data_IF_517640933485
#
_entry.id   IF_517640933485
#
_cell.length_a   1.000
_cell.length_b   1.000
_cell.length_c   1.000
_cell.angle_alpha   90.00
_cell.angle_beta   90.00
_cell.angle_gamma   90.00
#
_symmetry.space_group_name_H-M   'P 1'
#
loop_
_entity.id
_entity.type
_entity.pdbx_description
1 polymer ?
#
# COMPACT_ATOMS: atom_id res chain seq x y z
N UNK A 1 17.61 21.95 -8.88
CA UNK A 1 16.28 21.47 -10.22
C UNK A 1 15.66 23.03 -10.11
N UNK A 2 15.16 23.62 -11.14
CA UNK A 2 14.36 24.90 -10.90
C UNK A 2 13.35 24.56 -10.85
N UNK A 3 12.05 25.21 -10.38
CA UNK A 3 10.74 24.91 -10.53
C UNK A 3 10.37 24.40 -12.12
N UNK A 4 10.54 25.05 -12.51
CA UNK A 4 10.24 25.05 -13.79
C UNK A 4 10.15 23.56 -14.43
N UNK A 5 11.57 23.41 -14.39
CA UNK A 5 11.63 21.66 -14.19
C UNK A 5 11.12 20.78 -13.98
N UNK A 6 10.81 21.12 -12.74
CA UNK A 6 9.98 20.43 -11.77
C UNK A 6 8.93 20.04 -12.40
N UNK A 7 8.36 21.40 -12.43
CA UNK A 7 6.85 21.28 -13.01
C UNK A 7 6.45 20.41 -14.57
N UNK A 8 7.36 21.04 -15.31
CA UNK A 8 7.72 19.76 -16.65
C UNK A 8 7.55 18.43 -15.91
N UNK A 9 8.58 17.88 -15.34
CA UNK A 9 8.80 16.66 -15.04
C UNK A 9 7.37 16.12 -14.22
N UNK A 10 6.66 16.60 -13.20
CA UNK A 10 5.37 16.27 -12.82
C UNK A 10 4.16 15.93 -13.40
N UNK A 11 4.12 17.12 -14.67
CA UNK A 11 2.63 17.56 -15.21
C UNK A 11 2.97 16.21 -16.58
N UNK A 12 4.42 15.65 -16.97
CA UNK A 12 4.19 14.82 -18.19
C UNK A 12 4.07 13.55 -17.12
N UNK A 13 4.57 13.06 -16.02
CA UNK A 13 4.03 11.96 -15.28
C UNK A 13 2.75 12.07 -14.93
N UNK A 14 1.75 13.12 -14.93
CA UNK A 14 0.60 13.15 -14.38
C UNK A 14 -0.14 12.65 -16.03
N UNK A 15 0.34 13.10 -17.00
CA UNK A 15 -0.38 13.19 -18.29
C UNK A 15 -0.07 11.56 -18.67
N UNK A 16 1.19 10.81 -18.13
CA UNK A 16 1.12 9.82 -18.59
C UNK A 16 -0.09 8.82 -17.70
N UNK A 17 0.03 9.20 -16.29
CA UNK A 17 -0.90 8.25 -15.39
C UNK A 17 -2.21 8.19 -16.28
N UNK A 18 -2.75 9.41 -16.25
CA UNK A 18 -4.42 9.76 -16.76
C UNK A 18 -4.52 9.07 -18.12
N UNK A 19 -3.66 9.30 -19.14
CA UNK A 19 -3.50 8.74 -20.69
C UNK A 19 -3.45 6.64 -19.94
N UNK A 20 -2.92 6.43 -19.42
CA UNK A 20 -2.77 5.16 -18.92
C UNK A 20 -3.97 4.58 -18.58
N UNK A 21 -4.51 5.42 -17.67
CA UNK A 21 -6.23 5.32 -17.50
C UNK A 21 -7.37 5.48 -17.68
N UNK A 22 -7.03 5.91 -19.72
CA UNK A 22 -7.84 6.20 -20.30
C UNK A 22 -8.59 7.79 -19.96
N UNK A 23 -8.10 8.64 -19.17
CA UNK A 23 -9.20 9.66 -19.04
C UNK A 23 -8.59 10.83 -19.73
N UNK A 24 -9.38 11.65 -20.05
CA UNK A 24 -8.76 12.53 -20.36
C UNK A 24 -8.44 14.01 -19.61
N UNK A 25 -7.56 14.50 -19.80
CA UNK A 25 -6.86 15.62 -18.16
C UNK A 25 -7.99 16.77 -18.44
N UNK A 26 -8.35 17.71 -19.16
CA UNK A 26 -9.10 18.25 -19.67
C UNK A 26 -10.62 17.87 -18.84
N UNK A 27 -11.19 16.80 -19.86
CA UNK A 27 -12.46 16.02 -18.90
C UNK A 27 -12.13 15.92 -16.98
N UNK A 28 -10.90 15.78 -16.58
CA UNK A 28 -10.78 15.21 -15.39
C UNK A 28 -10.52 16.78 -14.46
N UNK A 29 -10.08 17.56 -14.92
CA UNK A 29 -9.74 18.64 -14.57
C UNK A 29 -11.09 19.86 -14.30
N UNK A 30 -12.25 19.45 -15.52
CA UNK A 30 -13.30 19.88 -15.67
C UNK A 30 -14.47 19.57 -14.32
N UNK A 31 -14.42 18.00 -14.26
CA UNK A 31 -15.15 17.29 -13.10
C UNK A 31 -14.48 17.41 -11.40
N UNK A 32 -13.24 17.97 -11.54
CA UNK A 32 -12.69 18.55 -10.18
C UNK A 32 -13.58 19.33 -9.22
N UNK A 33 -13.33 19.57 -8.27
CA UNK A 33 -13.77 20.64 -7.64
C UNK A 33 -13.32 21.67 -8.24
N UNK A 34 -14.16 22.97 -7.79
CA UNK A 34 -13.91 24.62 -8.43
C UNK A 34 -12.00 24.46 -8.20
N UNK A 35 -11.61 24.67 -6.88
CA UNK A 35 -10.22 24.88 -6.45
C UNK A 35 -9.07 23.96 -7.12
N UNK A 36 -9.42 22.64 -7.17
CA UNK A 36 -9.02 21.50 -7.64
C UNK A 36 -8.83 21.39 -9.02
N UNK A 37 -9.65 21.86 -9.72
CA UNK A 37 -9.45 22.23 -11.34
C UNK A 37 -9.32 23.21 -12.20
N UNK A 38 -9.56 24.25 -11.19
CA UNK A 38 -8.67 26.26 -11.50
C UNK A 38 -7.26 25.69 -11.19
N UNK A 39 -6.79 24.92 -10.30
CA UNK A 39 -5.27 24.53 -10.07
C UNK A 39 -4.38 23.84 -10.80
N UNK A 40 -5.14 22.72 -11.22
CA UNK A 40 -4.62 22.06 -12.51
C UNK A 40 -4.91 22.46 -13.68
N UNK A 41 -5.86 23.51 -13.98
CA UNK A 41 -5.47 24.49 -15.37
C UNK A 41 -4.59 25.24 -15.19
N UNK A 42 -4.06 26.26 -14.19
CA UNK A 42 -3.10 26.99 -14.07
C UNK A 42 -1.98 26.09 -14.62
N UNK A 43 -1.70 24.66 -13.70
CA UNK A 43 -0.51 23.78 -13.86
C UNK A 43 -0.46 23.77 -14.97
N UNK A 44 -1.75 23.51 -16.55
CA UNK A 44 -1.37 23.19 -17.46
C UNK A 44 -1.30 24.39 -18.31
N UNK A 45 -1.63 25.78 -18.20
CA UNK A 45 -1.15 26.62 -18.66
C UNK A 45 0.53 26.80 -18.71
N UNK A 46 1.08 26.71 -17.55
CA UNK A 46 2.29 26.69 -17.22
C UNK A 46 3.04 26.23 -17.60
N UNK A 47 2.73 24.62 -18.02
CA UNK A 47 3.26 23.55 -18.68
C UNK A 47 3.44 24.12 -20.37
N UNK A 48 2.17 24.45 -20.58
CA UNK A 48 1.99 24.85 -22.18
C UNK A 48 2.71 25.78 -22.56
N UNK A 49 2.90 26.98 -21.61
CA UNK A 49 4.11 28.02 -21.82
C UNK A 49 5.61 27.93 -21.10
N UNK A 50 5.90 26.92 -21.00
CA UNK A 50 6.91 26.52 -20.45
C UNK A 50 8.11 25.87 -21.92
N UNK A 51 6.73 24.78 -22.54
CA UNK A 51 7.80 23.68 -23.40
C UNK A 51 7.17 24.37 -24.69
N UNK A 52 6.96 25.77 -24.80
CA UNK A 52 6.98 26.83 -26.04
C UNK A 52 8.14 27.88 -25.88
N UNK A 53 8.37 28.25 -25.22
CA UNK A 53 9.54 28.99 -24.80
C UNK A 53 10.48 28.91 -24.83
N UNK A 54 11.57 29.60 -25.78
CA UNK A 54 12.91 29.34 -25.77
C UNK A 54 13.58 29.86 -24.30
N UNK A 55 13.11 31.24 -23.73
CA UNK A 55 13.54 31.92 -22.35
C UNK A 55 11.87 31.64 -21.35
N UNK A 56 12.03 30.33 -20.13
CA UNK A 56 11.17 30.51 -19.39
C UNK A 56 11.48 31.48 -18.64
N UNK A 57 12.60 32.55 -18.52
CA UNK A 57 12.55 33.97 -17.10
C UNK A 57 11.52 34.67 -16.76
N UNK A 58 10.26 34.62 -17.26
CA UNK A 58 9.31 35.37 -16.93
C UNK A 58 7.92 34.69 -15.79
N UNK A 59 8.20 33.34 -15.84
CA UNK A 59 7.16 32.45 -15.30
C UNK A 59 7.97 31.90 -14.12
N UNK A 60 7.61 32.86 -12.68
CA UNK A 60 8.01 32.01 -11.48
C UNK A 60 7.10 30.87 -10.61
N UNK A 61 7.35 29.78 -11.20
CA UNK A 61 6.56 28.55 -9.97
C UNK A 61 6.98 28.49 -8.94
N UNK A 62 5.87 28.46 -8.08
CA UNK A 62 5.92 28.51 -6.56
C UNK A 62 6.10 27.33 -5.99
N UNK A 63 6.72 27.26 -5.07
CA UNK A 63 6.87 26.08 -4.43
C UNK A 63 5.56 25.15 -4.36
N UNK A 64 4.54 26.12 -3.29
CA UNK A 64 2.82 25.46 -3.11
C UNK A 64 2.58 24.96 -4.29
N UNK A 65 2.46 25.08 -5.92
CA UNK A 65 2.54 24.72 -7.10
C UNK A 65 2.90 23.56 -7.52
N UNK A 66 4.12 23.18 -6.58
CA UNK A 66 5.08 22.21 -7.11
C UNK A 66 4.19 20.89 -6.14
N UNK A 67 4.90 21.61 -4.73
CA UNK A 67 3.86 20.67 -4.35
C UNK A 67 2.28 20.01 -4.14
N UNK A 68 1.26 20.82 -4.58
CA UNK A 68 0.16 20.67 -5.42
C UNK A 68 0.28 19.22 -6.54
N UNK A 69 1.30 19.74 -7.32
CA UNK A 69 1.60 18.48 -8.41
C UNK A 69 2.00 17.38 -8.20
N UNK A 70 2.47 17.61 -7.26
CA UNK A 70 3.12 16.34 -6.42
C UNK A 70 2.48 15.31 -5.62
N UNK A 71 1.22 16.29 -4.65
CA UNK A 71 0.18 15.52 -4.32
C UNK A 71 -0.46 15.13 -5.34
N UNK A 72 -0.93 15.64 -6.55
CA UNK A 72 -1.67 15.04 -7.65
C UNK A 72 -1.76 14.02 -8.11
N UNK A 73 -0.02 13.58 -8.09
CA UNK A 73 0.77 12.29 -8.83
C UNK A 73 0.52 11.59 -8.34
N UNK A 74 0.84 11.33 -6.75
CA UNK A 74 0.89 10.66 -5.58
C UNK A 74 -0.48 10.26 -5.58
N UNK A 75 -1.60 10.82 -5.57
CA UNK A 75 -3.16 10.69 -5.02
C UNK A 75 -3.44 9.47 -6.23
N UNK A 76 -2.98 9.79 -7.48
CA UNK A 76 -3.02 9.22 -8.46
C UNK A 76 -2.50 7.87 -8.82
N UNK A 77 -1.22 7.56 -8.52
CA UNK A 77 -0.77 6.24 -8.07
C UNK A 77 -0.92 5.94 -6.98
N UNK A 78 -1.29 6.13 -5.91
CA UNK A 78 -2.65 5.34 -4.91
C UNK A 78 -3.81 4.99 -4.98
N UNK A 79 -4.15 5.39 -5.98
CA UNK A 79 -5.68 5.00 -6.39
C UNK A 79 -5.24 3.64 -6.98
N UNK A 80 -4.43 3.11 -7.87
CA UNK A 80 -4.32 2.03 -8.36
C UNK A 80 -3.35 0.98 -7.58
N UNK A 81 -3.03 1.45 -6.33
CA UNK A 81 -2.19 0.50 -5.56
C UNK A 81 -2.79 0.23 -4.57
N UNK A 82 -3.54 -1.00 -4.97
CA UNK A 82 -4.29 -1.79 -4.24
C UNK A 82 -3.76 -2.93 -3.27
N UNK A 83 -4.07 -3.17 -1.71
CA UNK A 83 -3.41 -4.25 -1.11
C UNK A 83 -3.42 -5.50 -1.15
N UNK A 84 -4.56 -5.86 -2.63
CA UNK A 84 -4.22 -7.68 -3.38
C UNK A 84 -2.66 -7.48 -3.82
N UNK A 85 -2.25 -6.56 -4.72
CA UNK A 85 -0.87 -6.55 -5.28
C UNK A 85 0.14 -6.70 -3.79
N UNK A 86 0.24 -6.54 -2.91
CA UNK A 86 1.46 -6.33 -1.93
C UNK A 86 1.12 -6.86 -0.69
N UNK A 87 0.05 -8.56 -0.62
CA UNK A 87 0.12 -9.14 0.64
C UNK A 87 0.86 -10.33 -0.16
N UNK A 88 1.05 -11.46 0.94
CA UNK A 88 1.57 -12.44 0.75
C UNK A 88 0.66 -13.30 1.03
N UNK A 89 0.10 -14.64 -0.25
CA UNK A 89 -0.95 -15.11 0.02
C UNK A 89 -1.08 -16.11 1.49
N UNK A 90 -2.41 -16.06 1.33
CA UNK A 90 -2.51 -17.16 3.15
C UNK A 90 -1.92 -18.46 2.84
N UNK A 91 -1.80 -19.16 1.69
CA UNK A 91 -1.05 -20.31 1.85
C UNK A 91 -0.11 -20.51 1.90
N UNK A 92 0.35 -19.06 1.71
CA UNK A 92 2.42 -19.20 1.98
C UNK A 92 2.55 -19.08 3.61
N UNK A 93 2.39 -17.58 3.93
CA UNK A 93 1.93 -16.59 5.12
C UNK A 93 0.90 -16.94 6.08
N UNK A 94 0.44 -18.36 5.98
CA UNK A 94 -0.35 -18.37 7.73
C UNK A 94 -0.35 -20.05 7.19
N UNK A 95 -1.18 -20.51 8.63
CA UNK A 95 -0.41 -22.06 9.31
C UNK A 95 -2.43 -21.74 10.14
N UNK A 96 -2.45 -23.11 10.68
CA UNK A 96 -3.63 -23.61 11.58
C UNK A 96 -3.09 -23.71 12.90
N UNK A 97 -4.24 -23.78 14.33
CA UNK A 97 -3.45 -23.60 15.18
C UNK A 97 -3.16 -25.37 15.67
N UNK A 98 -3.35 -26.40 14.57
CA UNK A 98 -3.37 -27.54 14.55
C UNK A 98 -1.66 -27.86 13.81
N UNK A 99 -1.10 -27.49 13.28
CA UNK A 99 -0.10 -27.78 12.63
C UNK A 99 1.36 -27.51 13.85
N UNK A 100 1.90 -28.34 13.59
CA UNK A 100 3.54 -28.44 13.92
C UNK A 100 3.98 -27.20 13.97
N UNK A 101 4.82 -26.37 15.50
CA UNK A 101 5.76 -25.29 15.14
C UNK A 101 7.09 -25.66 14.39
N UNK A 102 7.22 -27.09 14.37
CA UNK A 102 8.44 -27.21 13.73
C UNK A 102 8.17 -27.47 11.98
N UNK A 103 7.04 -27.69 11.10
CA UNK A 103 6.54 -27.72 9.98
C UNK A 103 6.33 -25.94 9.91
N UNK A 104 6.48 -25.67 10.64
CA UNK A 104 5.75 -23.75 10.22
C UNK A 104 7.17 -23.40 9.82
N UNK A 105 7.99 -23.43 10.67
CA UNK A 105 9.16 -22.70 10.59
C UNK A 105 10.35 -22.72 9.20
N UNK A 106 10.06 -23.52 8.10
CA UNK A 106 10.71 -23.10 7.45
C UNK A 106 10.09 -21.84 6.04
N UNK A 107 8.61 -21.85 6.96
CA UNK A 107 7.83 -20.43 5.58
C UNK A 107 8.72 -18.94 6.52
N UNK A 108 8.59 -19.22 7.55
CA UNK A 108 9.61 -18.53 7.91
C UNK A 108 10.62 -17.43 6.94
N UNK A 109 11.39 -18.42 6.89
CA UNK A 109 12.52 -18.25 6.11
C UNK A 109 12.42 -18.39 4.25
N UNK A 110 11.73 -19.13 4.51
CA UNK A 110 11.21 -18.92 2.94
C UNK A 110 10.74 -17.33 2.56
N UNK A 111 9.78 -16.50 3.48
CA UNK A 111 9.09 -15.23 3.06
C UNK A 111 9.68 -14.27 3.63
N UNK A 112 11.37 -14.84 4.41
CA UNK A 112 12.03 -13.72 5.16
C UNK A 112 11.07 -12.67 5.49
N UNK A 113 10.23 -13.18 6.48
CA UNK A 113 9.05 -12.33 7.78
C UNK A 113 9.36 -12.63 8.78
N UNK A 114 9.16 -11.65 10.09
CA UNK A 114 9.29 -12.11 11.43
C UNK A 114 7.99 -12.55 11.81
N UNK A 115 7.05 -12.34 10.87
CA UNK A 115 5.58 -12.78 12.23
C UNK A 115 4.80 -13.72 10.94
N UNK A 116 3.93 -14.57 10.82
CA UNK A 116 2.94 -15.68 10.48
C UNK A 116 1.06 -15.58 11.29
N UNK A 117 0.15 -15.57 10.18
CA UNK A 117 -1.08 -15.25 10.61
C UNK A 117 -1.85 -17.30 10.95
N UNK A 118 -2.18 -17.11 12.47
CA UNK A 118 -2.27 -18.27 12.80
C UNK A 118 -3.97 -18.37 13.00
N UNK A 119 -4.80 -18.90 12.42
CA UNK A 119 -5.68 -19.51 11.89
C UNK A 119 -6.12 -20.13 13.26
N UNK A 120 -7.37 -19.85 14.09
CA UNK A 120 -7.99 -20.47 15.08
C UNK A 120 -9.59 -20.77 14.79
N UNK A 121 -9.94 -21.47 15.47
CA UNK A 121 -11.57 -21.49 15.89
C UNK A 121 -12.18 -20.19 16.37
N UNK A 122 -11.16 -19.10 16.55
CA UNK A 122 -11.64 -18.05 17.23
C UNK A 122 -11.35 -16.76 16.60
N UNK A 123 -10.68 -16.67 15.28
CA UNK A 123 -10.18 -16.09 14.13
C UNK A 123 -8.88 -16.02 13.97
N UNK A 124 -8.20 -14.36 13.84
CA UNK A 124 -6.64 -14.55 13.73
C UNK A 124 -5.90 -14.16 14.56
N UNK A 125 -4.80 -14.78 14.63
CA UNK A 125 -3.68 -14.83 15.86
C UNK A 125 -2.32 -14.30 15.00
N UNK A 126 -1.54 -13.96 15.92
CA UNK A 126 -0.32 -13.69 14.97
C UNK A 126 1.10 -14.35 15.69
N UNK A 127 1.78 -15.25 15.14
CA UNK A 127 2.96 -15.71 15.86
C UNK A 127 4.34 -15.68 15.50
N UNK A 128 4.97 -14.88 16.24
CA UNK A 128 6.56 -14.56 15.70
C UNK A 128 7.08 -15.84 15.08
N UNK A 129 8.36 -15.36 14.47
CA UNK A 129 9.64 -16.42 14.64
C UNK A 129 9.80 -16.93 16.18
N UNK A 130 10.55 -15.73 16.54
CA UNK A 130 10.84 -16.28 18.17
C UNK A 130 10.20 -16.94 18.80
N UNK A 131 8.47 -16.66 18.92
CA UNK A 131 7.54 -17.83 20.06
C UNK A 131 8.08 -19.11 19.31
N UNK A 132 7.75 -19.21 17.53
CA UNK A 132 7.79 -20.73 17.19
C UNK A 132 9.13 -21.67 17.53
N UNK A 133 10.11 -20.61 17.15
CA UNK A 133 11.49 -21.49 17.73
C UNK A 133 11.61 -22.00 18.95
N UNK A 134 11.24 -21.66 19.84
CA UNK A 134 11.30 -21.47 21.80
C UNK A 134 10.59 -22.66 21.72
N UNK A 135 9.21 -22.42 21.02
CA UNK A 135 8.28 -24.07 21.38
C UNK A 135 8.24 -25.43 20.50
N UNK A 136 8.98 -25.14 19.45
CA UNK A 136 9.55 -26.04 18.53
C UNK A 136 10.77 -26.86 19.28
N UNK A 137 11.53 -25.94 19.92
CA UNK A 137 12.34 -26.57 20.91
C UNK A 137 12.58 -27.18 21.93
N UNK A 138 11.15 -27.04 22.96
CA UNK A 138 10.31 -27.83 23.63
C UNK A 138 10.48 -29.11 23.52
N UNK A 139 9.47 -28.84 22.47
CA UNK A 139 9.44 -30.39 21.74
C UNK A 139 8.66 -30.36 20.12
N UNK A 140 9.38 -31.52 19.22
CA UNK A 140 8.82 -31.17 17.67
C UNK A 140 7.95 -31.62 17.51
N UNK A 141 6.91 -31.93 18.55
CA UNK A 141 5.48 -32.81 18.71
C UNK A 141 4.91 -31.40 18.85
N UNK A 142 5.61 -29.98 19.44
CA UNK A 142 4.44 -29.30 19.84
C UNK A 142 3.70 -28.56 18.76
N UNK A 143 2.24 -28.19 19.09
CA UNK A 143 1.75 -27.46 18.08
C UNK A 143 1.45 -26.10 18.48
N UNK A 144 1.01 -25.01 17.13
CA UNK A 144 0.74 -24.21 17.24
C UNK A 144 -0.48 -23.40 18.47
N UNK A 145 -1.01 -24.27 18.73
CA UNK A 145 -1.62 -24.01 19.85
C UNK A 145 -1.92 -23.91 21.13
N UNK A 146 -0.18 -24.73 20.98
CA UNK A 146 0.59 -24.23 22.56
C UNK A 146 0.93 -23.03 22.50
N UNK A 147 1.45 -21.98 21.78
CA UNK A 147 2.26 -20.80 21.67
C UNK A 147 1.11 -19.82 22.56
N UNK A 148 1.99 -18.78 23.27
CA UNK A 148 1.10 -17.86 24.19
C UNK A 148 1.20 -16.95 23.41
N UNK A 149 -0.19 -16.49 22.41
CA UNK A 149 0.25 -15.31 21.66
C UNK A 149 0.26 -13.93 22.21
N UNK A 150 0.61 -13.36 21.54
CA UNK A 150 0.29 -11.78 22.48
C UNK A 150 -0.78 -11.03 22.00
N UNK A 151 -1.32 -9.89 22.86
CA UNK A 151 -2.17 -8.96 22.21
C UNK A 151 -1.55 -8.29 20.78
N UNK A 152 -1.86 -8.03 20.04
CA UNK A 152 -1.32 -7.57 18.43
C UNK A 152 -2.39 -6.79 18.33
N UNK A 153 -2.18 -5.60 17.43
CA UNK A 153 -3.26 -4.91 17.14
C UNK A 153 -2.73 -5.17 15.62
N UNK A 154 -4.39 -6.44 15.49
CA UNK A 154 -4.74 -6.31 14.14
C UNK A 154 -5.97 -5.54 13.21
N UNK A 155 -5.18 -4.86 12.21
CA UNK A 155 -5.88 -4.21 11.30
C UNK A 155 -6.39 -5.27 9.80
N UNK A 156 -7.67 -5.08 9.69
CA UNK A 156 -8.59 -6.18 8.64
C UNK A 156 -8.82 -5.00 7.48
N UNK A 157 -8.56 -5.41 6.63
CA UNK A 157 -8.36 -4.87 5.02
C UNK A 157 -9.00 -5.53 3.87
N UNK A 158 -9.67 -4.93 3.31
CA UNK A 158 -10.28 -6.01 2.09
C UNK A 158 -9.58 -5.42 0.49
N UNK A 159 -9.35 -6.34 0.14
CA UNK A 159 -8.45 -6.71 -1.31
C UNK A 159 -7.77 -5.58 -2.18
N UNK A 160 -9.31 -4.44 -2.44
CA UNK A 160 -9.34 -3.52 -2.96
C UNK A 160 -9.09 -2.75 -2.44
N UNK A 161 -9.02 -2.41 -1.23
CA UNK A 161 -8.73 -1.22 -0.36
C UNK A 161 -7.21 -0.39 -0.76
N UNK A 162 -7.07 0.82 -0.98
CA UNK A 162 -6.15 1.61 -1.37
C UNK A 162 -4.81 1.72 -0.06
N UNK A 163 -3.45 1.25 -0.98
CA UNK A 163 -2.38 0.82 -0.15
C UNK A 163 -2.26 2.17 1.00
N UNK A 164 -2.43 3.71 0.47
CA UNK A 164 -2.60 5.31 1.11
C UNK A 164 -3.60 4.80 2.19
N UNK A 165 -4.70 4.20 2.43
CA UNK A 165 -5.50 4.19 3.29
C UNK A 165 -5.41 3.33 4.35
N UNK A 166 -4.18 2.12 4.23
CA UNK A 166 -3.74 1.47 5.14
C UNK A 166 -2.92 1.82 5.80
N UNK A 167 -2.85 2.10 7.50
CA UNK A 167 -2.41 2.66 8.82
C UNK A 167 -0.98 1.58 8.76
N UNK A 168 0.16 2.69 8.63
CA UNK A 168 1.29 2.05 9.03
C UNK A 168 1.64 1.47 10.51
N UNK A 169 0.68 1.16 11.26
CA UNK A 169 1.02 0.55 12.47
C UNK A 169 0.35 -0.71 12.53
N UNK A 170 0.87 -1.98 13.00
CA UNK A 170 0.17 -3.22 13.46
C UNK A 170 0.45 -4.07 11.99
N UNK A 171 -0.36 -5.54 12.48
CA UNK A 171 -0.05 -6.21 11.61
C UNK A 171 -1.42 -6.28 10.37
N UNK A 172 -1.25 -5.86 9.16
CA UNK A 172 -2.71 -6.15 8.49
C UNK A 172 -2.68 -7.52 7.83
N UNK A 173 -3.78 -7.89 8.00
CA UNK A 173 -4.65 -8.80 7.69
C UNK A 173 -5.89 -8.46 6.55
N UNK A 174 -5.62 -9.05 4.85
CA UNK A 174 -6.57 -9.33 4.16
C UNK A 174 -7.43 -10.11 4.32
N UNK A 175 -8.80 -9.94 4.21
CA UNK A 175 -9.61 -10.61 3.82
C UNK A 175 -10.48 -10.61 3.12
N UNK A 176 -11.29 -11.31 2.58
CA UNK A 176 -12.60 -11.35 1.52
C UNK A 176 -13.32 -9.93 1.66
N UNK A 177 -13.78 -9.38 2.73
CA UNK A 177 -14.61 -8.27 3.16
C UNK A 177 -13.91 -7.76 4.19
N UNK A 178 -13.06 -7.59 4.55
CA UNK A 178 -12.13 -5.88 5.58
C UNK A 178 -12.39 -6.72 7.04
N UNK A 179 -12.95 -7.67 7.39
CA UNK A 179 -13.34 -7.89 9.05
C UNK A 179 -12.41 -9.55 9.04
N UNK A 180 -12.58 -9.46 10.92
CA UNK A 180 -12.15 -10.22 11.23
C UNK A 180 -12.52 -11.93 11.07
N UNK A 181 -13.76 -11.80 10.51
CA UNK A 181 -14.61 -13.41 9.74
C UNK A 181 -14.85 -13.42 8.44
N UNK A 182 -14.01 -12.39 7.54
CA UNK A 182 -14.18 -12.79 6.31
C UNK A 182 -13.22 -13.73 6.18
N UNK A 183 -12.90 -14.48 4.39
CA UNK A 183 -11.83 -15.58 4.67
C UNK A 183 -10.38 -15.27 4.34
N UNK A 184 -9.65 -15.50 5.42
CA UNK A 184 -7.97 -15.13 4.95
C UNK A 184 -7.60 -15.12 3.26
N UNK A 185 -6.97 -13.79 3.19
CA UNK A 185 -6.13 -13.87 1.70
C UNK A 185 -5.09 -13.68 1.89
N UNK A 186 -4.50 -12.99 2.63
CA UNK A 186 -2.99 -13.10 2.84
C UNK A 186 -2.55 -12.05 4.32
N UNK A 187 -1.54 -11.50 3.58
CA UNK A 187 -0.72 -10.60 5.12
C UNK A 187 -0.02 -9.55 4.24
N UNK A 188 -0.10 -8.33 4.92
CA UNK A 188 1.08 -7.31 4.56
C UNK A 188 1.58 -7.03 5.32
N UNK A 189 2.99 -6.95 5.27
CA UNK A 189 4.13 -6.89 5.52
C UNK A 189 4.88 -5.28 5.11
N UNK A 190 4.58 -4.67 5.90
CA UNK A 190 4.94 -3.28 5.36
C UNK A 190 6.40 -2.93 6.26
#
# INVERSE_FOLDING_TARGET
MKNSDRLLALYREYETIMRDKGIDCKEYEDKANDLTGARLRMCRLHRNYLSHQNDPGFLDISDSQIKFMETQVENLKCEEDVVKKHIKSAATAACTDKDKCWDVLPRFNKLKVPDIVVVTDDGFKIASIFDVITQAMVSKASKMSSLKYKKQHIVYVEPTRKMCDVPACGVVICTSDGTSTGKLLGILYN
#
